data_IF_131279170227
#
_entry.id   IF_131279170227
#
_cell.length_a   1.000
_cell.length_b   1.000
_cell.length_c   1.000
_cell.angle_alpha   90.00
_cell.angle_beta   90.00
_cell.angle_gamma   90.00
#
_symmetry.space_group_name_H-M   'P 1'
#
loop_
_entity.id
_entity.type
_entity.pdbx_description
1 polymer ?
#
# COMPACT_ATOMS: atom_id res chain seq x y z
N UNK A 1 -10.02 -10.93 3.93
CA UNK A 1 -8.76 -10.41 4.49
C UNK A 1 -8.06 -10.63 3.51
N UNK A 2 -6.46 -9.98 3.45
CA UNK A 2 -5.13 -10.05 2.40
C UNK A 2 -4.26 -10.10 3.93
N UNK A 3 -2.98 -10.28 3.51
CA UNK A 3 -1.85 -10.85 3.95
C UNK A 3 -0.56 -10.51 3.03
N UNK A 4 0.32 -9.67 3.44
CA UNK A 4 1.83 -9.52 3.23
C UNK A 4 2.51 -9.53 3.65
N UNK A 5 4.10 -10.19 3.12
CA UNK A 5 5.43 -10.90 4.14
C UNK A 5 6.25 -9.69 3.83
N UNK A 6 6.47 -9.19 4.90
CA UNK A 6 7.86 -7.90 4.89
C UNK A 6 8.66 -8.57 4.90
N UNK A 7 9.50 -8.29 3.55
CA UNK A 7 10.75 -9.09 3.20
C UNK A 7 12.19 -8.86 3.58
N UNK A 8 12.25 -7.45 4.38
CA UNK A 8 13.76 -7.24 4.99
C UNK A 8 13.38 -6.53 6.71
N UNK A 9 14.08 -6.12 7.36
CA UNK A 9 13.88 -5.15 8.29
C UNK A 9 13.69 -3.90 8.22
N UNK A 10 12.31 -3.83 8.53
CA UNK A 10 12.08 -1.89 8.61
C UNK A 10 11.96 -1.44 9.71
N UNK A 11 11.48 0.22 9.16
CA UNK A 11 11.06 0.75 10.17
C UNK A 11 9.42 1.36 9.82
N UNK A 12 9.00 1.05 10.31
CA UNK A 12 6.69 1.57 9.83
C UNK A 12 6.93 3.18 10.07
N UNK A 13 6.60 3.97 9.32
CA UNK A 13 6.58 4.83 9.62
C UNK A 13 4.75 5.32 9.70
N UNK A 14 4.02 4.72 8.67
CA UNK A 14 2.71 5.23 8.66
C UNK A 14 1.74 4.08 8.02
N UNK A 15 0.62 4.09 8.03
CA UNK A 15 -0.49 3.67 7.52
C UNK A 15 -1.46 4.20 6.90
N UNK A 16 -1.98 4.16 5.66
CA UNK A 16 -2.65 4.93 4.90
C UNK A 16 -3.29 3.80 4.47
N UNK A 17 -4.82 3.64 4.63
CA UNK A 17 -6.06 2.96 4.30
C UNK A 17 -6.57 3.69 3.49
N UNK A 18 -7.30 2.55 2.46
CA UNK A 18 -7.92 3.50 1.34
C UNK A 18 -9.00 2.61 0.72
N UNK A 19 -10.46 2.82 0.87
CA UNK A 19 -11.68 2.38 0.11
C UNK A 19 -12.00 3.35 -0.70
N UNK A 20 -12.78 2.68 -1.95
CA UNK A 20 -13.94 3.92 -2.28
C UNK A 20 -15.40 3.68 -1.51
N UNK A 21 -16.16 4.19 -2.01
CA UNK A 21 -17.92 4.50 -1.13
C UNK A 21 -17.91 3.31 -0.26
N UNK A 22 -18.13 2.01 -0.27
CA UNK A 22 -18.57 0.62 0.09
C UNK A 22 -17.29 0.52 1.65
N UNK A 23 -16.59 1.18 1.63
CA UNK A 23 -15.30 0.77 2.93
C UNK A 23 -16.52 0.87 4.13
N UNK A 24 -16.38 -0.13 4.87
CA UNK A 24 -16.84 0.23 6.46
C UNK A 24 -16.20 0.56 7.55
N UNK A 25 -15.25 -0.40 7.45
CA UNK A 25 -14.59 -0.69 8.46
C UNK A 25 -13.29 -1.12 7.84
N UNK A 26 -11.77 -0.94 8.45
CA UNK A 26 -10.42 -1.52 8.64
C UNK A 26 -9.92 -1.93 9.49
N UNK A 27 -8.93 -3.23 9.41
CA UNK A 27 -8.20 -3.71 10.60
C UNK A 27 -6.48 -3.60 10.21
N UNK A 28 -5.81 -3.05 10.76
CA UNK A 28 -4.65 -3.88 10.14
C UNK A 28 -3.88 -4.16 11.58
N UNK A 29 -3.24 -5.42 11.31
CA UNK A 29 -2.61 -6.30 12.71
C UNK A 29 -0.74 -7.15 11.62
N UNK A 30 -0.20 -7.15 13.30
CA UNK A 30 0.87 -7.75 12.74
C UNK A 30 1.45 -8.57 13.41
N UNK A 31 2.10 -10.04 12.60
CA UNK A 31 1.98 -11.59 13.18
C UNK A 31 3.52 -11.19 12.46
N UNK A 32 3.93 -11.43 14.28
CA UNK A 32 5.88 -11.36 14.21
C UNK A 32 6.07 -13.12 13.69
N UNK A 33 7.01 -13.18 13.17
CA UNK A 33 8.09 -14.78 12.29
C UNK A 33 8.00 -15.58 13.75
N UNK A 34 7.32 -16.76 13.67
CA UNK A 34 7.20 -17.60 14.98
C UNK A 34 6.22 -17.47 15.97
N UNK A 35 5.84 -16.26 15.40
CA UNK A 35 4.27 -15.92 16.35
C UNK A 35 3.04 -15.86 16.02
N UNK A 36 2.00 -16.79 17.02
CA UNK A 36 1.15 -16.83 16.21
C UNK A 36 -0.14 -15.81 17.12
N UNK A 37 0.13 -14.98 17.81
CA UNK A 37 -0.42 -13.60 18.00
C UNK A 37 -0.80 -12.74 16.98
N UNK A 38 -1.90 -12.02 16.90
CA UNK A 38 -2.19 -10.59 15.79
C UNK A 38 -1.79 -9.51 16.65
N UNK A 39 -0.70 -8.55 16.83
CA UNK A 39 -0.70 -7.67 16.84
C UNK A 39 -1.66 -6.28 16.28
N UNK A 40 -2.68 -5.71 17.04
CA UNK A 40 -3.25 -4.43 16.23
C UNK A 40 -2.51 -3.24 16.07
N UNK A 41 -2.27 -2.70 14.25
CA UNK A 41 -1.55 -1.72 14.64
C UNK A 41 -2.52 -0.34 14.66
N UNK A 42 -3.19 -0.96 13.50
CA UNK A 42 -4.72 0.05 13.36
C UNK A 42 -5.85 -0.33 13.51
N UNK A 43 -7.23 0.58 13.91
CA UNK A 43 -8.26 -0.04 13.55
C UNK A 43 -9.31 1.16 13.59
N UNK A 44 -10.06 0.99 12.43
CA UNK A 44 -10.77 2.52 12.05
C UNK A 44 -12.13 1.42 11.94
N UNK A 45 -12.93 1.18 13.12
CA UNK A 45 -14.40 1.02 13.22
C UNK A 45 -15.22 1.66 12.25
N UNK A 46 -15.27 3.14 12.13
CA UNK A 46 -16.49 3.97 11.01
C UNK A 46 -15.37 4.26 10.26
N UNK A 47 -15.02 3.39 9.17
CA UNK A 47 -14.32 3.78 7.90
C UNK A 47 -15.21 5.33 6.83
N UNK A 48 -14.71 6.32 6.97
CA UNK A 48 -15.69 7.06 6.14
C UNK A 48 -14.62 7.71 5.15
N UNK A 49 -15.47 7.10 3.55
CA UNK A 49 -14.67 7.89 2.23
C UNK A 49 -14.07 8.86 2.49
N UNK A 50 -14.28 9.96 3.29
CA UNK A 50 -13.53 11.20 2.76
C UNK A 50 -12.51 11.46 3.55
N UNK A 51 -12.67 10.67 4.69
CA UNK A 51 -11.43 10.77 6.10
C UNK A 51 -10.60 9.19 5.31
N UNK A 52 -9.59 9.93 4.49
CA UNK A 52 -8.13 8.90 3.76
C UNK A 52 -7.20 9.26 3.88
N UNK A 53 -6.66 9.85 5.16
CA UNK A 53 -5.21 9.94 5.84
C UNK A 53 -4.56 9.37 6.06
N UNK A 54 -3.25 9.83 6.07
CA UNK A 54 -2.56 8.66 6.41
C UNK A 54 -2.13 8.69 8.34
N UNK A 55 -2.00 7.55 8.66
CA UNK A 55 -1.81 7.41 10.33
C UNK A 55 -0.56 7.53 10.47
N UNK A 56 0.31 8.34 10.86
CA UNK A 56 1.87 8.05 11.41
C UNK A 56 2.32 7.71 12.96
N UNK A 57 2.76 7.18 13.13
CA UNK A 57 3.59 6.80 13.82
C UNK A 57 4.97 8.05 14.45
N UNK A 58 4.17 8.27 15.87
CA UNK A 58 5.34 9.41 16.70
C UNK A 58 6.36 8.49 16.67
N UNK A 59 6.63 7.65 17.00
CA UNK A 59 8.13 6.44 17.02
C UNK A 59 8.23 5.49 15.87
N UNK A 60 8.88 5.62 14.96
CA UNK A 60 8.52 4.61 13.78
C UNK A 60 9.17 3.22 14.49
N UNK A 61 7.99 2.23 14.38
CA UNK A 61 8.15 0.62 14.80
C UNK A 61 8.93 -0.08 14.16
N UNK A 62 9.69 -0.82 14.73
CA UNK A 62 10.65 -1.60 14.15
C UNK A 62 9.53 -3.01 13.96
N UNK A 63 9.74 -3.39 12.39
CA UNK A 63 9.32 -4.46 12.01
C UNK A 63 10.12 -5.35 11.13
N UNK A 64 10.19 -6.76 11.44
CA UNK A 64 11.35 -7.78 11.53
C UNK A 64 11.06 -7.85 10.21
N UNK A 65 12.33 -8.77 9.25
CA UNK A 65 11.84 -9.40 8.07
C UNK A 65 10.82 -10.51 7.87
N UNK A 66 10.34 -11.40 7.51
CA UNK A 66 9.33 -12.59 7.71
C UNK A 66 8.35 -12.02 8.44
N UNK A 67 8.03 -11.18 8.82
CA UNK A 67 6.60 -10.24 9.49
C UNK A 67 5.54 -10.44 8.83
N UNK A 68 4.62 -10.73 8.76
CA UNK A 68 3.04 -10.59 8.50
C UNK A 68 2.39 -9.72 8.71
N UNK A 69 1.59 -8.55 7.91
CA UNK A 69 0.62 -7.72 7.92
C UNK A 69 -0.51 -8.30 7.01
N UNK A 70 -1.35 -8.65 8.31
CA UNK A 70 -2.72 -8.82 8.08
C UNK A 70 -3.83 -7.64 7.89
N UNK A 71 -4.68 -7.50 6.50
CA UNK A 71 -5.42 -5.90 6.18
C UNK A 71 -6.70 -7.13 6.35
N UNK A 72 -7.99 -6.74 7.28
CA UNK A 72 -9.19 -7.56 7.19
C UNK A 72 -10.08 -5.61 6.75
N UNK A 73 -10.82 -5.54 5.60
CA UNK A 73 -11.82 -4.48 5.44
C UNK A 73 -13.09 -5.32 5.55
N UNK A 74 -14.11 -4.58 6.08
CA UNK A 74 -15.60 -4.47 5.82
C UNK A 74 -16.14 -3.66 5.13
N UNK A 75 -17.30 -4.10 4.13
CA UNK A 75 -17.99 -3.30 3.28
C UNK A 75 -19.37 -3.17 3.58
N UNK A 76 -19.92 -1.89 3.40
CA UNK A 76 -21.79 -1.85 3.46
C UNK A 76 -22.26 -0.88 2.28
N UNK A 77 -22.75 -2.11 1.70
CA UNK A 77 -23.40 -2.14 0.49
C UNK A 77 -25.08 -2.21 1.07
N UNK A 78 -25.41 -1.84 2.02
CA UNK A 78 -26.72 -1.32 2.65
C UNK A 78 -27.26 0.33 1.49
N UNK A 79 -28.69 0.02 1.61
CA UNK A 79 -29.54 1.39 1.67
C UNK A 79 -28.64 2.29 1.87
N UNK A 80 -28.69 2.50 3.32
CA UNK A 80 -28.54 3.38 4.75
C UNK A 80 -26.87 4.20 4.56
N UNK A 81 -26.59 3.30 3.65
CA UNK A 81 -25.03 3.79 3.21
C UNK A 81 -24.83 5.15 2.35
N UNK A 82 -25.05 6.82 2.67
CA UNK A 82 -25.01 7.65 2.06
C UNK A 82 -23.95 7.82 0.95
N UNK A 83 -22.74 7.25 0.75
CA UNK A 83 -21.69 7.29 -0.07
C UNK A 83 -21.86 6.38 -0.81
N UNK A 84 -23.02 5.40 -0.84
CA UNK A 84 -23.08 3.97 -1.94
C UNK A 84 -24.25 4.86 -3.11
N UNK A 85 -23.53 5.18 -3.86
CA UNK A 85 -24.29 5.78 -4.97
C UNK A 85 -25.77 4.24 -6.01
N UNK A 86 -25.23 3.29 -5.60
CA UNK A 86 -25.90 1.97 -5.95
C UNK A 86 -26.26 0.56 -5.00
N UNK A 87 -26.83 0.50 -4.32
CA UNK A 87 -26.91 -0.87 -3.17
C UNK A 87 -27.03 -1.99 -4.28
N UNK A 88 -27.59 -1.93 -5.36
CA UNK A 88 -28.17 -3.22 -6.33
C UNK A 88 -26.88 -3.40 -7.24
N UNK A 89 -26.32 -2.77 -7.54
CA UNK A 89 -24.75 -2.56 -8.52
C UNK A 89 -23.86 -3.59 -8.26
N UNK A 90 -23.45 -4.48 -8.67
CA UNK A 90 -22.46 -5.58 -8.77
C UNK A 90 -21.42 -4.62 -8.62
N UNK A 91 -20.59 -5.16 -8.21
CA UNK A 91 -18.94 -4.01 -7.57
C UNK A 91 -17.69 -5.05 -7.98
N UNK A 92 -16.66 -4.07 -8.58
CA UNK A 92 -15.43 -4.94 -8.91
C UNK A 92 -14.33 -4.16 -8.88
N UNK A 93 -13.29 -4.73 -8.63
CA UNK A 93 -12.27 -4.27 -8.36
C UNK A 93 -12.08 -3.20 -9.72
N UNK A 94 -11.79 -2.06 -9.43
CA UNK A 94 -11.37 -0.84 -10.57
C UNK A 94 -10.96 0.80 -10.28
N UNK A 95 -10.35 1.95 -10.81
CA UNK A 95 -10.04 2.93 -10.30
C UNK A 95 -11.14 3.89 -10.26
N UNK A 96 -12.24 3.58 -10.89
CA UNK A 96 -13.53 4.58 -10.44
C UNK A 96 -13.91 4.12 -9.22
N UNK A 97 -14.27 5.69 -8.80
CA UNK A 97 -15.09 5.46 -7.19
C UNK A 97 -16.41 4.46 -7.13
N UNK A 98 -17.06 4.03 -8.55
CA UNK A 98 -18.67 3.25 -8.33
C UNK A 98 -17.50 2.26 -8.31
N UNK A 99 -16.84 1.52 -8.69
CA UNK A 99 -16.14 0.44 -8.88
C UNK A 99 -15.11 0.70 -7.16
N UNK A 100 -14.67 -0.56 -6.75
CA UNK A 100 -13.81 -0.55 -5.24
C UNK A 100 -12.61 -0.85 -5.50
N UNK A 101 -11.86 0.10 -4.52
CA UNK A 101 -10.00 -0.46 -4.61
C UNK A 101 -10.16 -0.41 -2.86
N UNK A 102 -9.55 -1.16 -2.35
CA UNK A 102 -9.41 -1.80 -1.23
C UNK A 102 -7.82 -2.35 -0.94
N UNK A 103 -7.10 -1.26 -0.38
CA UNK A 103 -6.21 -1.36 -0.45
C UNK A 103 -5.61 -0.53 1.02
N UNK A 104 -4.40 -1.26 1.55
CA UNK A 104 -3.48 -0.30 2.67
C UNK A 104 -2.32 -0.47 2.56
N UNK A 105 -1.74 1.24 2.54
CA UNK A 105 -0.82 1.32 1.97
C UNK A 105 0.12 1.68 3.26
N UNK A 106 1.25 1.09 3.60
CA UNK A 106 2.30 1.25 4.84
C UNK A 106 3.66 1.78 4.10
N UNK A 107 4.14 2.78 4.96
CA UNK A 107 5.19 3.51 4.33
C UNK A 107 6.32 3.13 5.69
N UNK A 108 7.13 2.97 4.99
CA UNK A 108 8.24 2.85 5.66
C UNK A 108 10.23 3.06 5.12
N UNK A 109 11.11 3.27 5.93
CA UNK A 109 12.27 3.02 5.65
C UNK A 109 12.74 1.51 6.02
N UNK A 110 14.16 1.22 5.59
CA UNK A 110 14.82 0.15 5.73
C UNK A 110 15.79 0.31 6.76
N UNK A 111 15.84 -0.55 8.04
CA UNK A 111 16.28 -0.34 9.37
C UNK A 111 17.60 -0.37 9.40
N UNK A 112 18.22 -0.74 8.19
CA UNK A 112 19.59 -0.04 8.21
C UNK A 112 20.07 1.08 7.92
N UNK A 113 20.76 1.54 7.97
CA UNK A 113 20.92 3.13 7.35
C UNK A 113 21.81 2.42 6.12
N UNK A 114 21.22 3.38 5.07
CA UNK A 114 21.62 3.01 4.10
C UNK A 114 23.44 4.18 3.39
N UNK A 115 23.65 5.02 4.44
CA UNK A 115 24.70 6.12 4.23
C UNK A 115 24.63 7.73 3.86
N UNK A 116 23.14 7.53 3.10
CA UNK A 116 22.88 8.87 2.59
C UNK A 116 23.21 9.75 3.37
N UNK A 117 23.63 10.53 2.97
CA UNK A 117 24.52 11.91 3.87
C UNK A 117 24.00 12.85 2.84
N UNK A 118 23.16 14.30 3.03
CA UNK A 118 22.92 15.12 2.14
C UNK A 118 24.07 16.08 1.63
N UNK A 119 24.70 15.98 0.55
CA UNK A 119 25.86 16.72 0.26
C UNK A 119 27.00 15.90 -0.06
N UNK A 120 26.93 14.69 0.11
CA UNK A 120 27.97 13.92 -0.07
C UNK A 120 27.76 13.32 -1.42
N UNK A 121 28.32 12.03 -1.39
CA UNK A 121 28.18 11.65 -2.68
C UNK A 121 27.34 10.12 -2.25
N UNK A 122 26.61 9.78 -3.33
CA UNK A 122 25.34 8.91 -3.17
C UNK A 122 26.45 7.68 -3.17
N UNK A 123 26.07 6.63 -1.87
CA UNK A 123 26.67 5.21 -2.14
C UNK A 123 26.60 4.78 -2.45
N UNK A 124 27.71 3.89 -3.51
CA UNK A 124 27.56 2.60 -4.84
C UNK A 124 26.64 1.47 -4.33
N UNK A 125 26.40 1.52 -2.94
CA UNK A 125 25.14 0.34 -3.07
C UNK A 125 23.98 0.63 -3.47
N UNK A 126 23.85 1.96 -2.95
CA UNK A 126 22.68 3.16 -3.43
C UNK A 126 22.83 2.58 -5.03
N UNK A 127 23.50 3.16 -5.55
CA UNK A 127 23.59 3.27 -7.04
C UNK A 127 23.41 1.85 -7.65
N UNK A 128 24.50 0.96 -7.40
CA UNK A 128 24.17 -0.31 -7.61
C UNK A 128 22.64 -0.68 -7.76
N UNK A 129 21.78 -1.41 -6.58
CA UNK A 129 20.84 -1.47 -6.55
C UNK A 129 19.62 -0.25 -6.94
N UNK A 130 19.70 0.83 -7.49
CA UNK A 130 19.05 1.70 -8.23
C UNK A 130 19.04 1.12 -9.33
N UNK A 131 20.13 0.51 -10.07
CA UNK A 131 20.61 0.44 -11.78
C UNK A 131 20.09 -1.01 -11.72
N UNK A 132 20.07 -1.83 -10.80
CA UNK A 132 19.87 -3.40 -11.14
C UNK A 132 18.21 -3.10 -11.25
N UNK A 133 17.34 -2.35 -10.08
CA UNK A 133 15.83 -2.22 -10.50
C UNK A 133 15.67 -1.50 -12.16
N UNK A 134 16.20 -0.71 -12.17
CA UNK A 134 16.15 0.02 -13.10
C UNK A 134 16.43 -0.74 -14.65
N UNK A 135 17.12 -2.01 -14.65
CA UNK A 135 17.58 -2.93 -15.44
C UNK A 135 16.39 -4.38 -15.52
N UNK A 136 15.97 -4.00 -14.16
CA UNK A 136 14.48 -5.22 -14.31
C UNK A 136 13.48 -5.04 -14.36
N UNK A 137 13.24 -3.31 -14.33
CA UNK A 137 11.36 -3.03 -14.80
C UNK A 137 11.92 -2.67 -16.68
N UNK A 138 13.03 -1.78 -17.05
CA UNK A 138 13.15 -2.34 -18.39
C UNK A 138 13.19 -3.40 -18.93
N UNK A 139 13.66 -4.34 -18.31
CA UNK A 139 13.03 -5.68 -19.08
C UNK A 139 11.48 -6.38 -19.44
N UNK A 140 11.15 -6.03 -17.75
CA UNK A 140 9.79 -6.07 -17.58
C UNK A 140 8.93 -5.73 -19.10
N UNK A 141 9.09 -4.25 -19.13
CA UNK A 141 8.31 -3.50 -20.19
C UNK A 141 9.29 -3.68 -21.30
N UNK A 142 10.07 -4.21 -21.90
CA UNK A 142 11.26 -4.96 -23.09
C UNK A 142 10.32 -5.02 -24.62
N UNK A 143 9.06 -5.80 -23.99
CA UNK A 143 8.42 -6.21 -24.92
C UNK A 143 7.19 -5.12 -25.40
N UNK A 144 7.16 -4.08 -24.49
CA UNK A 144 6.48 -3.05 -25.18
C UNK A 144 7.24 -2.10 -26.29
N UNK A 145 6.32 -1.99 -27.41
CA UNK A 145 6.35 -1.19 -28.41
C UNK A 145 6.37 0.25 -27.92
N UNK A 146 7.94 1.08 -27.30
CA UNK A 146 8.34 2.03 -26.88
C UNK A 146 8.21 3.01 -27.69
N UNK A 147 8.49 3.45 -29.38
CA UNK A 147 8.71 3.90 -30.25
C UNK A 147 7.42 5.16 -30.64
N UNK A 148 6.10 4.46 -30.05
CA UNK A 148 5.33 5.25 -30.17
C UNK A 148 4.43 5.28 -28.73
N UNK A 149 4.92 5.39 -27.99
CA UNK A 149 4.38 5.88 -26.07
C UNK A 149 3.60 7.13 -26.63
N UNK A 150 4.32 8.09 -26.86
CA UNK A 150 3.44 9.53 -26.92
C UNK A 150 2.41 9.02 -27.76
N UNK A 151 1.52 8.42 -28.96
CA UNK A 151 1.06 8.05 -29.27
C UNK A 151 -0.99 7.50 -28.67
N UNK A 152 -0.30 6.39 -27.53
CA UNK A 152 -1.11 6.39 -26.45
C UNK A 152 -1.58 6.76 -25.47
N UNK A 153 -1.37 8.59 -25.31
CA UNK A 153 -1.92 9.45 -24.45
C UNK A 153 -2.71 10.36 -25.52
N UNK A 154 -2.80 10.17 -26.53
CA UNK A 154 -4.13 10.58 -27.35
C UNK A 154 -5.52 10.35 -26.53
N UNK A 155 -6.78 11.47 -26.52
CA UNK A 155 -7.83 11.23 -25.85
C UNK A 155 -8.72 9.73 -26.89
N UNK A 156 -9.30 9.02 -26.07
CA UNK A 156 -9.85 8.35 -26.39
C UNK A 156 -11.26 8.73 -26.76
#
# INVERSE_FOLDING_TARGET
THEHTIQEDILLLALAPHSHYRGKAVKLELQLPGVNELETLLWVPDYDFNWQFHYEYEEPRFVPAGAKLHVTWWFDNSIDNPANPDPTAEVRYGPRSVDEMMNARYYFTKAEPQGIVVGDAIPESVLAQARDREQFYRGQYASWDTENLSQLCGPQ
#
